data_IF_461115355850
#
_entry.id   IF_461115355850
#
_cell.length_a   1.000
_cell.length_b   1.000
_cell.length_c   1.000
_cell.angle_alpha   90.00
_cell.angle_beta   90.00
_cell.angle_gamma   90.00
#
_symmetry.space_group_name_H-M   'P 1'
#
loop_
_entity.id
_entity.type
_entity.pdbx_description
1 polymer ?
#
# COMPACT_ATOMS: atom_id res chain seq x y z
N UNK A 1 3.34 -15.54 -20.76
CA UNK A 1 3.35 -15.55 -21.94
C UNK A 1 3.38 -13.75 -21.85
N UNK A 2 3.93 -13.51 -22.67
CA UNK A 2 4.27 -11.89 -22.98
C UNK A 2 2.95 -10.66 -23.01
N UNK A 3 2.96 -9.97 -22.37
CA UNK A 3 1.87 -8.92 -21.96
C UNK A 3 1.56 -8.69 -23.51
N UNK A 4 0.10 -8.96 -23.85
CA UNK A 4 -0.39 -8.27 -25.01
C UNK A 4 -1.31 -7.14 -24.90
N UNK A 5 -1.56 -5.98 -25.86
CA UNK A 5 -2.19 -4.97 -26.12
C UNK A 5 -1.42 -3.83 -26.28
N UNK A 6 -1.90 -2.59 -26.50
CA UNK A 6 -1.49 -1.17 -26.91
C UNK A 6 -0.44 -0.94 -25.55
N UNK A 7 0.55 0.09 -26.19
CA UNK A 7 0.95 1.00 -25.29
C UNK A 7 -0.18 1.67 -24.40
N UNK A 8 -0.09 1.77 -23.10
CA UNK A 8 -0.36 2.58 -22.48
C UNK A 8 -0.09 3.67 -21.93
N UNK A 9 -0.61 4.59 -22.25
CA UNK A 9 -0.70 6.27 -21.99
C UNK A 9 -0.21 6.51 -20.00
N UNK A 10 -0.43 5.94 -19.37
CA UNK A 10 -0.68 5.73 -17.82
C UNK A 10 -0.42 4.48 -17.51
N UNK A 11 1.07 4.34 -16.90
CA UNK A 11 0.93 3.54 -15.66
C UNK A 11 0.34 3.83 -14.10
N UNK A 12 -1.04 3.00 -13.54
CA UNK A 12 -0.83 3.08 -12.40
C UNK A 12 -0.39 2.03 -11.19
N UNK A 13 -0.27 2.90 -10.17
CA UNK A 13 0.61 1.77 -9.09
C UNK A 13 0.01 2.34 -7.66
N UNK A 14 -0.14 1.30 -6.83
CA UNK A 14 0.02 1.04 -5.73
C UNK A 14 0.90 1.73 -5.31
N UNK A 15 0.56 2.31 -3.75
CA UNK A 15 1.92 3.08 -3.28
C UNK A 15 2.47 2.51 -1.77
N UNK A 16 1.46 1.90 -0.97
CA UNK A 16 2.69 1.01 -0.14
C UNK A 16 2.73 -0.32 0.09
N UNK A 17 3.82 -0.61 0.67
CA UNK A 17 4.40 -1.97 0.13
C UNK A 17 5.39 -2.26 -1.46
N UNK A 18 4.11 -1.18 -2.63
CA UNK A 18 4.44 -1.48 -3.49
C UNK A 18 6.16 -0.04 -4.46
N UNK A 19 6.00 0.82 -3.81
CA UNK A 19 6.48 1.95 -4.04
C UNK A 19 7.26 2.69 -2.59
N UNK A 20 6.57 2.20 -0.86
CA UNK A 20 7.29 2.74 -0.24
C UNK A 20 6.96 1.68 0.97
N UNK A 21 7.97 1.71 1.72
CA UNK A 21 8.76 0.35 2.64
C UNK A 21 7.45 0.32 3.83
N UNK A 22 6.40 -0.04 3.49
CA UNK A 22 5.57 -0.32 4.59
C UNK A 22 5.76 -1.29 5.85
N UNK A 23 5.87 -2.18 5.27
CA UNK A 23 6.45 -3.64 6.32
C UNK A 23 7.19 -2.97 7.47
N UNK A 24 8.72 -2.45 6.97
CA UNK A 24 9.44 -1.83 7.87
C UNK A 24 8.71 -0.70 8.68
N UNK A 25 8.16 -0.13 8.14
CA UNK A 25 7.59 1.53 8.66
C UNK A 25 6.95 1.14 9.60
N UNK A 26 6.09 -0.35 9.55
CA UNK A 26 4.46 -0.47 10.60
C UNK A 26 5.44 -0.91 11.98
N UNK A 27 6.09 -2.23 11.23
CA UNK A 27 7.29 -2.58 12.37
C UNK A 27 7.93 -1.64 13.58
N UNK A 28 8.51 -0.48 12.71
CA UNK A 28 9.53 0.45 13.64
C UNK A 28 8.36 0.99 14.59
N UNK A 29 7.36 1.53 13.96
CA UNK A 29 6.34 2.30 14.94
C UNK A 29 5.22 1.52 15.99
N UNK A 30 5.48 0.06 15.46
CA UNK A 30 4.41 -0.97 16.35
C UNK A 30 5.74 -1.22 17.85
N UNK A 31 6.94 -1.08 17.12
CA UNK A 31 7.88 -1.30 18.28
C UNK A 31 8.23 -0.28 19.14
N UNK A 32 7.78 1.04 19.05
CA UNK A 32 7.94 2.30 19.72
C UNK A 32 6.79 2.20 20.22
N UNK A 33 5.35 1.74 19.92
CA UNK A 33 4.21 1.59 20.58
C UNK A 33 4.42 0.75 22.26
N UNK A 34 5.11 -0.60 21.34
CA UNK A 34 5.18 -1.42 22.16
C UNK A 34 6.09 -1.28 23.55
N UNK A 35 6.91 -0.58 22.99
CA UNK A 35 8.25 -0.31 24.13
C UNK A 35 7.46 0.68 25.43
N UNK A 36 6.23 1.47 24.75
CA UNK A 36 5.30 2.65 26.36
C UNK A 36 4.64 1.43 27.05
N UNK A 37 4.63 0.54 26.43
CA UNK A 37 3.53 -0.50 27.35
C UNK A 37 4.11 -0.58 28.51
N UNK A 38 2.96 -0.50 29.49
CA UNK A 38 3.76 -0.50 31.46
C UNK A 38 3.87 -2.04 31.31
N UNK A 39 5.06 -1.95 32.34
CA UNK A 39 5.71 -3.34 32.81
C UNK A 39 7.18 -3.76 31.55
N UNK A 40 6.98 -2.72 30.37
CA UNK A 40 8.60 -2.54 29.36
C UNK A 40 9.53 -2.72 29.86
N UNK A 41 9.75 -2.13 31.33
CA UNK A 41 11.12 -1.38 31.25
C UNK A 41 11.15 -1.74 33.09
N UNK A 42 10.39 -2.01 33.60
CA UNK A 42 10.78 -2.59 35.26
C UNK A 42 11.39 -3.83 35.77
N UNK A 43 12.76 -3.89 35.94
CA UNK A 43 13.99 -4.80 36.44
C UNK A 43 13.00 -5.09 37.68
N UNK A 44 12.83 -6.33 37.93
CA UNK A 44 12.07 -7.30 38.96
C UNK A 44 10.98 -7.38 39.45
N UNK A 45 9.16 -6.54 38.42
CA UNK A 45 8.15 -7.24 38.61
C UNK A 45 8.10 -8.13 37.82
N UNK A 46 7.44 -9.45 39.55
CA UNK A 46 7.27 -10.58 39.21
C UNK A 46 5.88 -11.02 38.67
N UNK A 47 5.03 -10.38 37.64
CA UNK A 47 4.35 -10.95 36.65
C UNK A 47 4.66 -10.64 35.60
N UNK A 48 4.67 -11.83 34.69
CA UNK A 48 4.70 -11.81 33.32
C UNK A 48 3.47 -10.76 32.83
N UNK A 49 3.85 -9.92 32.32
CA UNK A 49 2.58 -9.33 31.16
C UNK A 49 3.41 -10.32 30.34
N UNK A 50 1.93 -10.55 29.47
CA UNK A 50 1.67 -11.29 28.16
C UNK A 50 2.82 -10.49 27.09
N UNK A 51 4.34 -10.77 26.69
CA UNK A 51 5.03 -9.91 26.06
C UNK A 51 4.58 -10.43 24.68
N UNK A 52 3.62 -9.30 24.38
CA UNK A 52 3.13 -9.53 23.23
C UNK A 52 4.13 -9.54 22.01
N UNK A 53 4.49 -10.04 20.87
CA UNK A 53 5.66 -10.23 20.09
C UNK A 53 4.99 -8.81 19.07
N UNK A 54 5.83 -8.19 18.51
CA UNK A 54 5.48 -7.34 17.48
C UNK A 54 4.51 -7.59 16.39
N UNK A 55 4.92 -8.78 15.40
CA UNK A 55 4.42 -9.29 14.59
C UNK A 55 2.87 -9.45 15.13
N UNK A 56 1.88 -10.28 15.74
CA UNK A 56 1.15 -10.70 16.44
C UNK A 56 0.55 -9.56 16.38
N UNK A 57 1.02 -8.24 16.84
CA UNK A 57 0.47 -6.93 17.05
C UNK A 57 0.10 -6.21 15.46
N UNK A 58 1.18 -6.34 14.80
CA UNK A 58 0.97 -6.00 13.56
C UNK A 58 0.10 -6.63 12.46
N UNK A 59 -0.06 -8.40 12.74
CA UNK A 59 -1.18 -9.10 12.48
C UNK A 59 -2.52 -9.33 12.60
N UNK A 60 -2.97 -8.80 13.93
CA UNK A 60 -3.99 -8.55 14.47
C UNK A 60 -4.37 -6.79 14.12
N UNK A 61 -3.81 -5.88 13.99
CA UNK A 61 -3.86 -4.44 13.47
C UNK A 61 -4.20 -4.80 12.03
N UNK A 62 -3.70 -5.70 10.66
CA UNK A 62 -3.92 -5.47 9.84
C UNK A 62 -5.37 -6.43 9.45
N UNK A 63 -5.58 -7.56 10.48
CA UNK A 63 -6.76 -7.74 10.40
C UNK A 63 -8.09 -6.67 10.39
N UNK A 64 -7.98 -6.21 11.85
CA UNK A 64 -9.03 -4.80 11.93
C UNK A 64 -8.91 -4.24 11.10
N UNK A 65 -7.75 -3.24 10.83
CA UNK A 65 -7.78 -2.22 9.51
C UNK A 65 -8.33 -2.45 8.34
N UNK A 66 -8.37 -4.07 7.66
CA UNK A 66 -8.75 -4.47 6.58
C UNK A 66 -10.23 -4.43 6.73
N UNK A 67 -10.89 -5.21 7.80
CA UNK A 67 -12.37 -4.91 8.01
C UNK A 67 -12.84 -3.42 8.27
N UNK A 68 -12.47 -2.80 8.80
CA UNK A 68 -12.58 -1.15 8.91
C UNK A 68 -12.57 -0.78 7.90
N UNK A 69 -11.82 -1.01 7.10
CA UNK A 69 -11.75 -0.45 5.19
C UNK A 69 -12.73 -0.83 4.52
N UNK A 70 -13.87 -1.95 4.96
CA UNK A 70 -14.62 -2.50 3.83
C UNK A 70 -15.90 -2.22 4.54
N UNK A 71 -15.71 -1.64 5.96
CA UNK A 71 -17.14 -1.26 6.36
C UNK A 71 -17.90 0.07 5.56
N UNK A 72 -19.05 0.45 5.77
CA UNK A 72 -19.78 1.71 5.40
C UNK A 72 -20.84 2.49 6.51
N UNK A 73 -20.97 3.56 6.60
CA UNK A 73 -20.09 4.25 5.52
C UNK A 73 -18.98 4.47 5.50
N UNK A 74 -18.07 5.21 3.89
CA UNK A 74 -17.08 5.21 4.14
C UNK A 74 -16.13 6.03 5.45
N UNK A 75 -15.31 5.71 6.22
CA UNK A 75 -14.28 6.49 6.83
C UNK A 75 -13.06 7.21 6.30
N UNK A 76 -12.38 8.12 6.79
CA UNK A 76 -11.05 8.22 6.51
C UNK A 76 -10.01 7.36 6.75
N UNK A 77 -8.88 6.98 6.29
CA UNK A 77 -7.43 5.99 6.28
C UNK A 77 -7.43 6.61 7.87
N UNK A 78 -7.09 7.62 8.09
CA UNK A 78 -6.78 8.42 9.82
C UNK A 78 -7.55 7.85 10.89
N UNK A 79 -9.22 7.58 10.66
CA UNK A 79 -9.73 7.03 11.89
C UNK A 79 -9.49 5.56 11.29
N UNK A 80 -9.46 4.85 10.14
CA UNK A 80 -9.37 3.62 10.14
C UNK A 80 -7.97 2.85 10.60
N UNK A 81 -6.86 3.85 10.73
CA UNK A 81 -6.23 3.60 11.22
C UNK A 81 -5.52 3.70 12.91
N UNK A 82 -6.60 4.63 13.35
CA UNK A 82 -6.78 4.68 14.65
C UNK A 82 -7.58 4.12 15.75
N UNK A 83 -8.72 3.36 14.82
CA UNK A 83 -9.71 2.27 15.01
C UNK A 83 -9.43 0.76 15.06
N UNK A 84 -8.42 0.67 14.01
CA UNK A 84 -7.83 -0.60 13.56
C UNK A 84 -6.81 -0.68 15.01
N UNK A 85 -5.84 -0.11 15.26
CA UNK A 85 -4.75 0.15 16.22
C UNK A 85 -5.81 -0.25 17.72
N UNK A 86 -6.55 0.90 18.66
CA UNK A 86 -7.51 0.45 19.49
C UNK A 86 -8.04 -1.01 19.27
N UNK A 87 -8.67 -1.73 18.19
CA UNK A 87 -9.42 -3.14 18.32
C UNK A 87 -7.94 -3.89 18.73
N UNK A 88 -6.83 -3.78 17.52
CA UNK A 88 -5.81 -4.62 17.92
C UNK A 88 -5.16 -4.91 19.19
N UNK A 89 -4.95 -3.87 19.55
CA UNK A 89 -4.22 -3.90 21.27
C UNK A 89 -6.00 -4.50 22.48
N UNK A 90 -6.30 -3.97 22.19
CA UNK A 90 -8.26 -4.22 22.87
C UNK A 90 -7.81 -5.81 23.31
N UNK A 91 -7.70 -6.46 21.75
CA UNK A 91 -7.98 -7.83 21.57
C UNK A 91 -6.57 -8.45 22.37
N UNK A 92 -5.44 -8.08 22.38
CA UNK A 92 -4.55 -8.39 22.90
C UNK A 92 -4.06 -7.85 24.40
N UNK A 93 -4.70 -7.19 25.17
CA UNK A 93 -4.91 -6.48 26.43
C UNK A 93 -3.96 -5.41 26.74
N UNK A 94 -3.61 -5.21 25.50
CA UNK A 94 -2.84 -3.64 25.65
C UNK A 94 -3.74 -2.95 25.80
N UNK A 95 -2.67 -1.56 26.56
CA UNK A 95 -3.64 0.09 26.76
C UNK A 95 -3.16 0.53 25.05
N UNK A 96 -4.11 1.19 24.34
CA UNK A 96 -4.06 2.26 23.43
C UNK A 96 -4.13 3.95 24.05
N UNK A 97 -3.51 4.52 23.53
CA UNK A 97 -3.57 5.98 23.96
C UNK A 97 -3.68 6.60 22.58
N UNK A 98 -4.20 7.89 22.84
CA UNK A 98 -4.04 9.24 21.51
C UNK A 98 -2.46 9.50 21.16
N UNK A 99 -1.61 9.00 21.38
CA UNK A 99 -0.69 9.29 21.08
C UNK A 99 -0.13 7.89 20.51
N UNK A 100 -0.42 6.85 20.89
CA UNK A 100 0.08 5.19 20.09
C UNK A 100 -0.56 5.13 18.81
N UNK A 101 -1.75 5.80 18.59
CA UNK A 101 -2.19 6.61 17.28
C UNK A 101 -1.70 7.59 16.86
N UNK A 102 -1.31 8.73 16.94
CA UNK A 102 -0.53 9.63 16.70
C UNK A 102 1.01 8.82 16.08
N UNK A 103 2.23 8.11 17.07
CA UNK A 103 2.31 7.79 16.64
C UNK A 103 2.70 6.96 15.21
N UNK A 104 1.84 5.63 14.91
CA UNK A 104 1.73 4.94 14.11
C UNK A 104 0.83 5.68 12.71
N UNK A 105 0.45 6.77 12.87
CA UNK A 105 -0.11 7.84 11.76
C UNK A 105 0.95 8.79 11.33
N UNK A 106 1.40 9.38 12.27
CA UNK A 106 2.67 10.32 11.57
C UNK A 106 3.45 9.40 11.02
N UNK A 107 4.23 8.19 11.72
CA UNK A 107 4.83 7.49 11.00
C UNK A 107 5.11 7.10 9.05
N UNK A 108 3.49 6.62 8.98
CA UNK A 108 3.38 6.43 7.82
C UNK A 108 3.36 7.30 6.82
N UNK A 109 3.27 8.86 7.08
CA UNK A 109 3.72 10.11 5.94
C UNK A 109 4.68 10.06 6.02
N UNK A 110 5.98 9.21 7.11
CA UNK A 110 7.43 9.32 6.81
C UNK A 110 7.92 8.20 6.12
N UNK A 111 7.09 6.96 6.11
CA UNK A 111 8.19 6.20 5.12
C UNK A 111 8.71 6.03 4.22
N UNK A 112 9.53 6.07 3.91
CA UNK A 112 10.40 5.73 2.60
C UNK A 112 10.35 4.72 1.80
N UNK A 113 10.62 5.57 0.34
CA UNK A 113 10.30 4.70 -0.83
C UNK A 113 11.68 3.19 -0.50
N UNK A 114 11.19 2.77 -1.42
CA UNK A 114 12.31 1.22 -1.46
C UNK A 114 13.18 2.10 -2.60
N UNK A 115 14.90 1.60 -2.30
CA UNK A 115 16.02 2.22 -2.93
C UNK A 115 16.02 2.13 -4.86
N UNK A 116 15.52 1.49 -4.75
CA UNK A 116 15.25 1.77 -6.56
C UNK A 116 14.59 2.48 -7.23
N UNK A 117 12.90 2.75 -6.47
CA UNK A 117 11.87 3.47 -6.36
C UNK A 117 11.98 4.46 -7.61
N UNK A 118 13.16 5.47 -6.89
CA UNK A 118 12.83 6.80 -7.85
C UNK A 118 13.48 6.99 -8.82
N UNK A 119 14.52 6.13 -8.89
CA UNK A 119 15.79 5.96 -10.16
C UNK A 119 14.63 4.91 -11.45
N UNK A 120 13.74 4.04 -11.23
CA UNK A 120 12.58 3.10 -11.94
C UNK A 120 11.61 4.52 -12.62
N UNK A 121 11.21 5.07 -11.31
CA UNK A 121 10.11 5.94 -11.91
C UNK A 121 10.61 7.05 -12.98
N UNK A 122 11.65 7.57 -12.51
CA UNK A 122 12.43 8.29 -13.66
C UNK A 122 12.65 8.10 -14.98
N UNK A 123 12.77 6.49 -15.21
CA UNK A 123 13.27 5.55 -16.23
C UNK A 123 11.59 5.62 -16.99
N UNK A 124 10.85 5.17 -16.16
CA UNK A 124 9.23 5.19 -16.75
C UNK A 124 8.92 6.36 -17.40
N UNK A 125 9.03 7.76 -16.85
CA UNK A 125 9.20 8.85 -17.32
C UNK A 125 9.49 9.41 -18.58
N UNK A 126 10.93 8.62 -18.51
CA UNK A 126 11.80 9.00 -19.83
C UNK A 126 11.65 7.89 -20.85
N UNK A 127 10.36 7.08 -20.45
CA UNK A 127 10.00 6.82 -21.24
C UNK A 127 8.40 6.84 -21.89
N UNK A 128 8.55 8.22 -21.55
CA UNK A 128 7.31 8.77 -21.73
C UNK A 128 5.62 8.34 -21.10
N UNK A 129 6.13 7.45 -19.92
CA UNK A 129 4.72 7.23 -19.41
C UNK A 129 4.18 8.22 -18.64
N UNK A 130 2.84 8.45 -18.20
CA UNK A 130 2.43 9.52 -16.88
C UNK A 130 2.18 8.53 -16.06
N UNK A 131 2.69 8.71 -14.88
CA UNK A 131 2.56 7.71 -13.82
C UNK A 131 1.45 8.24 -12.62
N UNK A 132 -0.11 7.42 -12.70
CA UNK A 132 -0.77 7.96 -11.59
C UNK A 132 -0.67 6.59 -10.11
N UNK A 133 -0.33 7.04 -9.10
CA UNK A 133 -0.73 6.43 -7.85
C UNK A 133 -2.33 6.36 -7.47
N UNK A 134 -2.92 5.21 -7.49
CA UNK A 134 -3.80 4.87 -6.67
C UNK A 134 -3.65 3.61 -5.15
N UNK A 135 -3.98 4.83 -3.66
CA UNK A 135 -3.86 4.24 -2.72
C UNK A 135 -5.23 4.42 -1.85
N UNK A 136 -5.00 3.15 -0.94
CA UNK A 136 -5.77 3.18 -0.02
C UNK A 136 -5.61 4.00 1.09
N UNK A 137 -5.61 5.47 1.13
CA UNK A 137 -5.39 6.56 2.35
C UNK A 137 -6.27 8.01 2.07
N UNK A 138 -5.81 8.61 2.94
CA UNK A 138 -6.00 9.73 3.04
C UNK A 138 -5.10 10.65 2.16
N UNK A 139 -5.54 11.71 1.91
CA UNK A 139 -4.10 12.97 0.60
C UNK A 139 -3.39 13.66 1.66
N UNK A 140 -3.89 14.43 2.93
CA UNK A 140 -2.53 14.65 3.54
C UNK A 140 -1.91 13.50 4.26
N UNK A 141 -2.05 12.13 4.36
CA UNK A 141 -1.07 11.08 4.82
C UNK A 141 -0.44 11.06 3.96
N UNK A 142 -0.20 10.54 2.43
CA UNK A 142 0.25 10.28 1.20
C UNK A 142 1.21 11.61 0.65
N UNK A 143 0.63 12.40 0.96
CA UNK A 143 1.38 13.76 0.44
C UNK A 143 3.12 13.79 1.01
N UNK A 144 3.21 13.62 2.06
CA UNK A 144 5.04 13.45 2.34
C UNK A 144 5.28 12.34 1.67
N UNK A 145 4.81 11.21 1.84
CA UNK A 145 5.54 10.20 0.98
C UNK A 145 5.21 9.99 -0.62
N UNK A 146 4.82 10.63 -1.13
CA UNK A 146 4.91 11.16 -2.73
C UNK A 146 5.71 12.37 -3.22
N UNK A 147 5.85 13.27 -1.86
CA UNK A 147 7.23 14.09 -2.54
C UNK A 147 8.95 13.90 -1.99
N UNK A 148 8.66 12.30 -1.74
CA UNK A 148 10.25 11.76 -1.80
C UNK A 148 10.34 10.92 -2.78
N UNK A 149 9.50 11.03 -3.98
CA UNK A 149 9.45 10.19 -5.27
C UNK A 149 10.08 10.62 -6.26
N UNK A 150 10.47 12.13 -6.32
CA UNK A 150 11.78 12.72 -7.27
C UNK A 150 10.82 13.32 -8.49
N UNK A 151 9.74 13.34 -7.95
CA UNK A 151 8.88 14.84 -8.72
C UNK A 151 8.51 13.85 -9.87
N UNK A 152 8.10 12.34 -10.11
CA UNK A 152 7.75 11.63 -10.93
C UNK A 152 5.99 11.08 -11.33
N UNK A 153 5.54 12.02 -10.42
CA UNK A 153 4.21 11.40 -9.50
C UNK A 153 3.43 12.47 -10.40
N UNK A 154 2.60 12.19 -11.75
CA UNK A 154 1.74 12.98 -12.53
C UNK A 154 0.45 13.10 -11.45
N UNK A 155 -0.06 11.97 -10.72
CA UNK A 155 -1.70 12.35 -10.27
C UNK A 155 -1.70 11.41 -8.83
N UNK A 156 -2.42 11.84 -8.02
CA UNK A 156 -2.98 10.36 -7.17
C UNK A 156 -4.04 10.77 -7.01
N UNK A 157 -4.65 9.60 -6.78
CA UNK A 157 -5.83 9.10 -6.01
C UNK A 157 -5.90 8.36 -4.87
N UNK A 158 -6.71 8.99 -3.94
CA UNK A 158 -7.30 8.68 -2.61
C UNK A 158 -8.04 7.68 -2.49
N UNK A 159 -8.52 6.62 -1.17
CA UNK A 159 -9.80 6.20 -1.02
C UNK A 159 -10.53 7.65 -0.30
N UNK A 160 -9.68 8.22 0.41
CA UNK A 160 -10.82 9.62 0.73
C UNK A 160 -11.28 10.97 -0.49
N UNK A 161 -10.47 10.58 -1.63
CA UNK A 161 -11.21 11.21 -2.66
C UNK A 161 -11.95 10.16 -3.57
N UNK A 162 -12.11 8.93 -3.96
CA UNK A 162 -13.05 8.02 -3.95
C UNK A 162 -14.18 7.76 -2.76
N UNK A 163 -14.15 7.66 -2.11
CA UNK A 163 -14.79 7.31 -0.63
C UNK A 163 -15.15 6.12 -1.09
N UNK A 164 -14.08 5.33 -1.14
CA UNK A 164 -13.83 3.86 -1.23
C UNK A 164 -12.31 2.90 -1.03
N UNK A 165 -12.13 2.28 -0.17
CA UNK A 165 -10.63 1.23 -0.84
C UNK A 165 -10.82 0.27 -1.58
N UNK A 166 -9.57 0.22 -1.96
CA UNK A 166 -9.11 -1.35 -2.48
C UNK A 166 -9.78 -2.32 -1.57
N UNK A 167 -10.45 -3.78 -2.17
CA UNK A 167 -10.49 -4.13 -3.66
C UNK A 167 -11.33 -3.68 -4.31
N UNK A 168 -12.45 -2.16 -3.82
CA UNK A 168 -13.78 -2.26 -4.38
C UNK A 168 -13.40 -1.73 -5.83
N UNK A 169 -14.15 -1.53 -6.90
CA UNK A 169 -13.83 -0.98 -8.34
C UNK A 169 -14.17 0.29 -8.32
N UNK A 170 -15.05 0.98 -7.06
CA UNK A 170 -15.36 2.15 -7.39
C UNK A 170 -14.14 3.12 -7.20
N UNK A 171 -12.71 2.87 -6.77
CA UNK A 171 -11.73 3.87 -6.14
C UNK A 171 -11.30 3.74 -7.88
N UNK A 172 -10.49 2.63 -8.42
CA UNK A 172 -10.65 2.58 -9.82
C UNK A 172 -11.27 3.16 -10.59
N UNK A 173 -12.49 2.89 -10.82
CA UNK A 173 -13.39 3.62 -11.65
C UNK A 173 -13.12 5.15 -11.58
N UNK A 174 -13.31 5.73 -9.85
CA UNK A 174 -12.44 7.23 -10.11
C UNK A 174 -11.71 7.48 -10.52
N UNK A 175 -10.58 6.79 -10.25
CA UNK A 175 -8.90 6.86 -10.92
C UNK A 175 -9.15 6.89 -12.46
N UNK A 176 -9.72 5.77 -12.75
CA UNK A 176 -10.07 5.84 -14.51
C UNK A 176 -10.51 7.21 -15.29
N UNK A 177 -11.95 7.49 -14.63
CA UNK A 177 -12.50 8.80 -14.86
C UNK A 177 -11.72 9.75 -15.00
N UNK A 178 -10.79 10.30 -13.64
CA UNK A 178 -10.11 11.55 -13.61
C UNK A 178 -9.23 11.36 -14.24
N UNK A 179 -8.41 10.39 -14.85
CA UNK A 179 -7.55 10.52 -15.80
C UNK A 179 -7.91 10.11 -17.64
N UNK A 180 -9.30 9.86 -17.60
CA UNK A 180 -9.90 10.37 -18.84
C UNK A 180 -9.73 9.05 -19.44
N UNK A 181 -9.42 7.64 -19.37
CA UNK A 181 -9.14 6.43 -20.30
C UNK A 181 -9.69 5.30 -19.21
N UNK A 182 -10.05 4.30 -20.14
CA UNK A 182 -10.83 2.81 -19.98
C UNK A 182 -10.32 2.09 -19.26
N UNK A 183 -10.02 0.98 -18.60
CA UNK A 183 -9.94 -0.08 -18.12
C UNK A 183 -8.26 -1.15 -18.79
N UNK A 184 -9.11 -1.11 -19.64
CA UNK A 184 -8.20 -2.11 -21.45
C UNK A 184 -7.06 -0.84 -21.42
N UNK A 185 -6.60 0.85 -21.18
CA UNK A 185 -5.61 1.39 -21.37
C UNK A 185 -4.75 1.61 -20.34
N UNK A 186 -5.03 0.49 -18.89
CA UNK A 186 -4.37 0.76 -18.13
C UNK A 186 -3.12 -0.48 -18.08
N UNK A 187 -2.05 -0.16 -17.38
CA UNK A 187 -1.74 -0.73 -16.44
C UNK A 187 -0.87 -0.59 -15.56
N UNK A 188 -1.52 -1.73 -14.34
CA UNK A 188 -1.17 -1.19 -13.10
C UNK A 188 -0.30 -1.99 -12.90
N UNK A 189 0.87 -1.14 -11.38
CA UNK A 189 1.98 -2.30 -11.11
C UNK A 189 1.86 -2.01 -9.45
N UNK A 190 1.59 -2.73 -8.63
CA UNK A 190 1.26 -3.20 -7.12
C UNK A 190 2.00 -4.60 -6.76
N UNK A 191 2.27 -4.73 -5.73
CA UNK A 191 2.58 -5.95 -4.31
C UNK A 191 1.71 -6.34 -3.80
N UNK A 192 0.44 -5.95 -3.99
CA UNK A 192 -0.86 -6.56 -3.03
C UNK A 192 -1.56 -7.57 -3.88
N UNK A 193 -1.68 -8.67 -3.68
CA UNK A 193 -2.51 -9.61 -4.84
C UNK A 193 -4.07 -9.25 -3.91
N UNK A 194 -4.52 -9.32 -2.87
CA UNK A 194 -5.70 -9.26 -1.97
C UNK A 194 -6.14 -7.90 -2.75
N UNK A 195 -5.86 -6.53 -3.04
CA UNK A 195 -6.00 -5.58 -3.39
C UNK A 195 -6.30 -5.12 -4.96
N UNK A 196 -5.58 -5.39 -4.89
CA UNK A 196 -5.00 -4.60 -6.71
C UNK A 196 -5.29 -5.71 -7.60
N UNK A 197 -4.32 -7.75 -7.71
CA UNK A 197 -4.77 -8.43 -8.20
C UNK A 197 -6.06 -8.75 -8.61
N UNK A 198 -7.20 -8.65 -7.06
CA UNK A 198 -7.71 -8.96 -7.48
C UNK A 198 -9.11 -7.93 -7.97
N UNK A 199 -8.69 -6.58 -7.79
CA UNK A 199 -9.54 -6.03 -8.75
C UNK A 199 -9.11 -6.01 -9.94
N UNK A 200 -8.05 -6.41 -10.65
CA UNK A 200 -7.89 -6.64 -12.18
C UNK A 200 -8.18 -7.90 -12.46
N UNK A 201 -8.37 -8.65 -11.83
CA UNK A 201 -9.25 -10.29 -11.99
C UNK A 201 -10.62 -9.45 -12.10
N UNK A 202 -11.30 -9.19 -11.57
CA UNK A 202 -12.60 -8.74 -12.03
C UNK A 202 -13.18 -7.69 -12.85
N UNK A 203 -12.26 -6.87 -12.99
CA UNK A 203 -12.20 -5.33 -13.42
C UNK A 203 -11.76 -5.71 -14.93
N UNK A 204 -10.95 -6.54 -15.18
CA UNK A 204 -10.31 -6.97 -16.59
C UNK A 204 -8.62 -6.16 -17.15
N UNK A 205 -8.41 -5.39 -15.91
CA UNK A 205 -7.12 -4.40 -16.38
C UNK A 205 -6.04 -5.11 -16.48
N UNK A 206 -5.14 -4.90 -16.83
CA UNK A 206 -3.44 -5.28 -16.90
C UNK A 206 -2.70 -4.86 -15.70
N UNK A 207 -2.18 -5.96 -15.23
CA UNK A 207 -1.10 -5.87 -14.14
C UNK A 207 0.37 -6.09 -13.58
N UNK A 208 1.16 -5.60 -13.44
CA UNK A 208 2.48 -6.06 -12.89
C UNK A 208 2.10 -6.52 -11.24
N UNK A 209 2.56 -7.68 -11.09
CA UNK A 209 3.31 -7.90 -9.60
C UNK A 209 4.75 -7.78 -9.29
N UNK A 210 4.42 -6.79 -8.17
CA UNK A 210 6.36 -6.48 -7.59
C UNK A 210 6.20 -7.28 -6.19
N UNK A 211 6.52 -8.55 -6.18
CA UNK A 211 6.54 -9.25 -5.43
C UNK A 211 7.85 -9.31 -4.70
N UNK A 212 8.04 -8.40 -3.62
CA UNK A 212 9.14 -8.27 -2.74
C UNK A 212 9.35 -9.14 -1.96
N UNK A 213 8.76 -10.47 -1.49
CA UNK A 213 9.37 -11.52 -0.79
C UNK A 213 8.53 -11.27 0.89
N UNK A 214 7.36 -10.27 0.69
CA UNK A 214 6.49 -10.14 2.00
C UNK A 214 5.46 -11.33 2.17
N UNK A 215 5.74 -12.32 1.14
CA UNK A 215 4.71 -13.78 1.77
C UNK A 215 3.47 -13.31 1.81
N UNK A 216 3.59 -12.17 0.20
CA UNK A 216 1.72 -12.66 -0.13
C UNK A 216 1.75 -13.47 -1.38
N UNK A 217 0.30 -14.29 -1.17
CA UNK A 217 -0.09 -15.57 -1.87
C UNK A 217 -0.41 -14.99 -2.94
N UNK A 218 0.18 -15.98 -3.71
CA UNK A 218 -0.42 -15.61 -5.33
C UNK A 218 -2.71 -15.57 -5.63
N UNK A 219 -2.78 -14.93 -6.32
CA UNK A 219 -4.61 -15.46 -6.68
C UNK A 219 -4.52 -16.86 -7.37
N UNK A 220 -5.50 -17.74 -6.92
CA UNK A 220 -5.18 -18.82 -7.51
C UNK A 220 -5.83 -19.36 -8.69
N UNK A 221 -6.99 -18.28 -9.25
CA UNK A 221 -7.40 -17.71 -10.48
C UNK A 221 -7.45 -16.69 -11.33
N UNK A 222 -6.07 -15.83 -11.09
CA UNK A 222 -5.86 -14.74 -11.66
C UNK A 222 -3.65 -14.95 -11.83
N UNK A 223 -3.41 -14.52 -12.96
CA UNK A 223 -2.14 -14.57 -13.27
C UNK A 223 -1.87 -13.04 -13.47
N UNK A 224 -0.96 -12.70 -13.13
CA UNK A 224 -0.67 -10.99 -13.62
C UNK A 224 0.49 -10.88 -15.12
N UNK A 225 0.05 -10.14 -15.66
CA UNK A 225 1.31 -10.48 -17.03
C UNK A 225 2.59 -10.00 -17.14
N UNK A 226 3.19 -10.04 -15.40
CA UNK A 226 4.20 -9.90 -15.40
C UNK A 226 4.84 -10.03 -13.71
N UNK A 227 5.93 -10.68 -13.50
CA UNK A 227 6.29 -10.81 -11.49
C UNK A 227 6.99 -10.34 -11.42
N UNK A 228 7.91 -9.36 -10.55
CA UNK A 228 9.02 -9.48 -10.21
C UNK A 228 9.39 -8.60 -9.17
N UNK A 229 11.04 -9.45 -9.08
CA UNK A 229 11.00 -8.95 -7.46
C UNK A 229 11.05 -7.17 -6.68
N UNK A 230 11.60 -6.74 -7.91
CA UNK A 230 11.45 -5.17 -7.61
C UNK A 230 11.07 -4.15 -8.93
N UNK A 231 11.08 -2.86 -8.50
CA UNK A 231 10.87 -1.97 -9.70
C UNK A 231 11.31 -1.80 -10.83
N UNK A 232 12.48 -1.89 -10.81
CA UNK A 232 13.75 -1.33 -11.41
C UNK A 232 14.21 -2.44 -12.65
N UNK A 233 13.27 -3.35 -12.69
CA UNK A 233 12.67 -4.54 -13.53
C UNK A 233 11.55 -4.29 -14.68
N UNK A 234 10.99 -3.56 -14.03
CA UNK A 234 10.05 -2.86 -15.02
C UNK A 234 9.99 -2.29 -16.51
N UNK A 235 11.08 -0.93 -15.62
CA UNK A 235 11.19 -0.28 -17.09
C UNK A 235 11.84 -0.81 -18.44
N UNK A 236 12.86 -2.28 -18.01
CA UNK A 236 13.76 -2.77 -19.19
C UNK A 236 12.45 -3.89 -20.21
N UNK A 237 12.07 -4.32 -19.28
CA UNK A 237 10.93 -5.01 -19.64
C UNK A 237 9.61 -4.23 -20.42
N UNK A 238 9.34 -3.55 -20.36
CA UNK A 238 8.04 -2.11 -20.84
C UNK A 238 9.28 -2.35 -22.52
N UNK A 239 10.08 -1.75 -22.02
CA UNK A 239 11.31 -1.66 -23.50
C UNK A 239 11.37 -3.31 -24.46
N UNK A 240 11.05 -4.41 -23.55
CA UNK A 240 11.39 -5.51 -24.46
C UNK A 240 10.06 -5.96 -25.27
N UNK A 241 9.20 -5.21 -24.69
CA UNK A 241 7.79 -5.13 -25.37
C UNK A 241 7.52 -4.50 -26.62
N UNK A 242 8.08 -3.35 -27.01
CA UNK A 242 8.25 -2.44 -27.90
C UNK A 242 7.20 -1.24 -27.68
N UNK A 243 7.37 -0.90 -26.06
CA UNK A 243 6.38 0.48 -25.78
C UNK A 243 7.45 1.05 -25.15
N UNK A 244 8.40 1.89 -25.79
CA UNK A 244 9.79 2.20 -25.89
C UNK A 244 10.25 2.76 -27.13
#
# INVERSE_FOLDING_TARGET
>A
MAMRGERPEWLTFDCYGTLIQWDEGLLAAVKTILARQPGSSQPGSRQPVSQVDVQTLIHTYDKYEHELEQRRPHKSFRTVVGEGLRLAMMELGLSCTDSDIEILTSSISRMRPFGEVVGALGALREQGFRICIISNTDDDIIADNVAQLGGHVCRVITAQQAEAYKPSKRIFEHAYRSLGIGAEQVLHICASPRLDLAAARDMGFRCIWIDRGAGHRPLVDYTPGARFPTLDRVPPYLKSLGWV
#
